data_IF_196198381101
#
_entry.id   IF_196198381101
#
_cell.length_a   1.000
_cell.length_b   1.000
_cell.length_c   1.000
_cell.angle_alpha   90.00
_cell.angle_beta   90.00
_cell.angle_gamma   90.00
#
_symmetry.space_group_name_H-M   'P 1'
#
loop_
_entity.id
_entity.type
_entity.pdbx_description
1 polymer ?
#
# COMPACT_ATOMS: atom_id res chain seq x y z
N UNK A 1 -34.04 23.20 -15.75
CA UNK A 1 -32.81 23.80 -15.94
C UNK A 1 -31.86 22.95 -16.66
N UNK A 2 -31.02 23.38 -17.40
CA UNK A 2 -30.11 21.89 -18.05
C UNK A 2 -28.83 21.82 -17.13
N UNK A 3 -28.57 20.58 -16.57
CA UNK A 3 -27.17 20.15 -16.19
C UNK A 3 -26.12 20.99 -16.91
N UNK A 4 -25.28 22.01 -16.63
CA UNK A 4 -23.93 22.43 -16.90
C UNK A 4 -22.84 22.05 -16.77
N UNK A 5 -21.35 22.12 -17.47
CA UNK A 5 -20.21 21.80 -16.81
C UNK A 5 -19.65 22.19 -15.46
N UNK A 6 -20.49 23.88 -15.12
CA UNK A 6 -20.02 23.80 -13.64
C UNK A 6 -20.72 22.88 -12.52
N UNK A 7 -21.94 22.42 -12.66
CA UNK A 7 -22.50 21.74 -11.98
C UNK A 7 -21.60 20.40 -12.10
N UNK A 8 -21.15 19.77 -12.86
CA UNK A 8 -20.34 18.76 -12.80
C UNK A 8 -18.87 18.96 -12.29
N UNK A 9 -18.63 19.91 -11.99
CA UNK A 9 -17.24 20.41 -11.85
C UNK A 9 -17.28 20.05 -10.28
N UNK A 10 -18.44 20.71 -9.87
CA UNK A 10 -19.11 20.81 -8.53
C UNK A 10 -19.14 19.76 -7.79
N UNK A 11 -20.41 19.05 -8.46
CA UNK A 11 -20.71 17.80 -8.21
C UNK A 11 -19.56 16.80 -7.91
N UNK A 12 -17.96 16.56 -8.77
CA UNK A 12 -17.30 15.90 -8.48
C UNK A 12 -15.99 16.03 -7.53
N UNK A 13 -16.37 17.75 -7.01
CA UNK A 13 -15.35 18.18 -6.49
C UNK A 13 -15.92 17.76 -4.89
N UNK A 14 -16.91 18.12 -4.94
CA UNK A 14 -17.55 17.74 -3.16
C UNK A 14 -17.92 16.56 -3.07
N UNK A 15 -18.01 15.70 -3.87
CA UNK A 15 -17.60 14.15 -4.00
C UNK A 15 -16.48 13.70 -3.38
N UNK A 16 -15.52 14.30 -4.09
CA UNK A 16 -13.91 13.90 -3.58
C UNK A 16 -13.56 14.43 -2.50
N UNK A 17 -14.67 15.83 -1.94
CA UNK A 17 -13.81 16.03 -0.57
C UNK A 17 -14.90 15.21 0.68
N UNK A 18 -16.32 15.25 0.54
CA UNK A 18 -16.93 14.08 1.33
C UNK A 18 -16.12 12.97 1.10
N UNK A 19 -14.93 11.81 0.22
CA UNK A 19 -14.60 10.97 0.81
C UNK A 19 -12.77 11.22 1.41
N UNK A 20 -13.00 12.42 1.00
CA UNK A 20 -11.24 12.91 1.79
C UNK A 20 -10.43 12.84 1.32
N UNK A 21 -10.14 12.67 -0.73
CA UNK A 21 -9.56 12.31 -1.08
C UNK A 21 -9.19 13.82 -1.61
N UNK A 22 -9.89 14.91 -1.58
CA UNK A 22 -9.10 16.66 -1.55
C UNK A 22 -10.14 17.40 -0.40
N UNK A 23 -8.97 18.21 -0.41
CA UNK A 23 -9.28 19.32 0.53
C UNK A 23 -9.72 21.05 -0.58
N UNK A 24 -10.36 21.49 0.52
CA UNK A 24 -10.76 22.50 -0.28
C UNK A 24 -10.11 23.74 -0.31
N UNK A 25 -9.02 23.86 0.34
CA UNK A 25 -7.70 24.70 0.44
C UNK A 25 -6.85 23.50 -0.60
N UNK A 26 -6.74 22.92 -1.41
CA UNK A 26 -5.84 22.85 -2.35
C UNK A 26 -6.42 23.75 -3.70
N UNK A 27 -7.28 24.06 -4.34
CA UNK A 27 -7.52 24.61 -5.14
C UNK A 27 -8.53 25.99 -4.92
N UNK A 28 -8.40 27.24 -5.97
CA UNK A 28 -8.65 28.26 -6.26
C UNK A 28 -10.62 27.68 -5.97
N UNK A 29 -11.53 28.43 -6.26
CA UNK A 29 -12.96 27.79 -6.54
C UNK A 29 -13.31 28.30 -8.29
N UNK A 30 -12.11 29.96 -8.48
CA UNK A 30 -12.45 30.01 -9.85
C UNK A 30 -11.36 29.37 -10.67
N UNK A 31 -10.54 28.37 -10.19
CA UNK A 31 -8.98 27.80 -10.91
C UNK A 31 -9.38 26.42 -11.40
N UNK A 32 -10.12 26.19 -12.53
CA UNK A 32 -10.35 24.65 -12.99
C UNK A 32 -9.08 23.96 -13.29
N UNK A 33 -7.93 24.86 -13.73
CA UNK A 33 -6.77 24.00 -13.71
C UNK A 33 -6.19 23.22 -12.52
N UNK A 34 -6.30 24.31 -11.34
CA UNK A 34 -6.11 23.55 -10.09
C UNK A 34 -6.76 22.52 -9.37
N UNK A 35 -8.44 22.55 -9.65
CA UNK A 35 -9.28 21.64 -9.48
C UNK A 35 -8.66 20.63 -10.00
N UNK A 36 -8.82 20.72 -11.56
CA UNK A 36 -8.20 19.15 -12.33
C UNK A 36 -6.97 18.27 -12.12
N UNK A 37 -5.74 19.52 -11.52
CA UNK A 37 -4.65 18.67 -10.99
C UNK A 37 -4.63 18.41 -9.53
N UNK A 38 -5.88 18.71 -8.80
CA UNK A 38 -6.29 17.77 -7.36
C UNK A 38 -6.92 17.01 -7.36
N UNK A 39 -7.78 16.63 -8.54
CA UNK A 39 -8.51 15.23 -8.83
C UNK A 39 -7.70 14.53 -8.81
N UNK A 40 -7.25 14.70 -10.59
CA UNK A 40 -6.13 13.75 -10.87
C UNK A 40 -4.87 12.99 -10.01
N UNK A 41 -4.28 14.06 -9.28
CA UNK A 41 -3.65 14.02 -7.76
C UNK A 41 -4.25 12.76 -6.82
N UNK A 42 -5.32 13.00 -6.74
CA UNK A 42 -6.22 12.27 -5.60
C UNK A 42 -6.63 10.95 -6.05
N UNK A 43 -6.32 10.72 -7.87
CA UNK A 43 -6.94 9.26 -8.39
C UNK A 43 -5.77 8.96 -8.37
N UNK A 44 -4.21 9.74 -8.72
CA UNK A 44 -2.90 8.93 -8.81
C UNK A 44 -2.74 8.25 -7.03
N UNK A 45 -2.97 8.67 -6.39
CA UNK A 45 -2.90 8.52 -4.81
C UNK A 45 -3.25 7.64 -4.56
N UNK A 46 -5.25 7.03 -4.98
CA UNK A 46 -5.85 6.18 -4.46
C UNK A 46 -4.79 5.14 -5.54
N UNK A 47 -4.84 5.45 -6.59
CA UNK A 47 -4.16 3.93 -7.53
C UNK A 47 -2.89 3.59 -7.20
N UNK A 48 -2.06 4.68 -6.17
CA UNK A 48 -1.09 3.66 -5.82
C UNK A 48 -1.10 3.13 -4.76
N UNK A 49 -2.45 3.30 -3.95
CA UNK A 49 -2.76 2.86 -2.55
C UNK A 49 -3.53 1.15 -2.93
N UNK A 50 -4.84 0.99 -3.68
CA UNK A 50 -4.65 -0.03 -4.56
C UNK A 50 -4.15 -0.88 -4.62
N UNK A 51 -2.95 -0.62 -5.83
CA UNK A 51 -1.32 -1.23 -6.03
C UNK A 51 -1.12 -2.01 -5.04
N UNK A 52 -0.54 -0.99 -3.75
CA UNK A 52 -0.30 -1.52 -2.57
C UNK A 52 -0.83 -2.85 -1.62
N UNK A 53 -1.88 -2.23 -1.85
CA UNK A 53 -3.37 -3.21 -1.08
C UNK A 53 -3.17 -4.46 -1.66
N UNK A 54 -3.91 -4.58 -3.22
CA UNK A 54 -3.25 -5.55 -3.73
C UNK A 54 -1.88 -6.08 -3.72
N UNK A 55 -0.38 -5.94 -3.52
CA UNK A 55 0.39 -6.38 -3.18
C UNK A 55 0.51 -7.42 -2.13
N UNK A 56 0.15 -6.58 -0.52
CA UNK A 56 -0.05 -7.23 0.53
C UNK A 56 -0.68 -8.00 0.73
N UNK A 57 -2.53 -8.56 -0.08
CA UNK A 57 -3.09 -8.80 -0.65
C UNK A 57 -2.02 -10.38 -1.06
N UNK A 58 -1.47 -9.94 -2.05
CA UNK A 58 -0.95 -11.28 -2.61
C UNK A 58 0.19 -11.76 -1.75
N UNK A 59 1.03 -10.74 -0.85
CA UNK A 59 2.09 -11.28 -0.19
C UNK A 59 1.78 -12.63 1.12
N UNK A 60 0.27 -11.79 1.50
CA UNK A 60 -0.23 -13.10 2.17
C UNK A 60 -0.60 -14.36 2.03
N UNK A 61 -1.15 -14.26 0.77
CA UNK A 61 -1.69 -15.18 0.01
C UNK A 61 -0.40 -16.55 -0.66
N UNK A 62 0.48 -15.67 -1.36
CA UNK A 62 1.59 -16.30 -1.41
C UNK A 62 2.47 -17.03 -0.08
N UNK A 63 2.21 -16.36 1.29
CA UNK A 63 3.02 -17.02 2.57
C UNK A 63 1.90 -18.00 3.06
N UNK A 64 0.64 -18.31 2.82
CA UNK A 64 -0.01 -18.84 3.58
C UNK A 64 -0.13 -20.49 2.18
N UNK A 65 0.29 -20.02 0.92
CA UNK A 65 0.21 -21.78 0.50
C UNK A 65 1.47 -22.20 0.57
N UNK A 66 2.43 -21.18 1.05
CA UNK A 66 3.72 -21.66 1.53
C UNK A 66 3.92 -22.57 2.70
N UNK A 67 3.42 -21.84 4.06
CA UNK A 67 3.51 -22.46 4.94
C UNK A 67 2.10 -22.72 5.74
N UNK A 68 1.04 -22.73 4.92
CA UNK A 68 -0.01 -23.30 5.42
C UNK A 68 -1.22 -22.44 6.66
N UNK A 69 0.11 -22.18 7.42
CA UNK A 69 -0.35 -21.34 8.36
C UNK A 69 0.45 -19.81 9.26
N UNK A 70 -0.25 -18.87 9.64
CA UNK A 70 1.02 -18.41 10.66
C UNK A 70 1.83 -18.81 12.00
N UNK A 71 0.96 -20.35 12.23
CA UNK A 71 1.42 -21.09 13.03
C UNK A 71 2.55 -21.98 12.67
N UNK A 72 2.57 -22.29 11.39
CA UNK A 72 3.42 -23.07 10.31
C UNK A 72 4.49 -21.87 9.94
N UNK A 73 4.40 -20.33 10.34
CA UNK A 73 5.80 -19.65 10.14
C UNK A 73 6.91 -19.72 11.38
N UNK A 74 5.87 -19.97 12.65
CA UNK A 74 6.74 -19.81 13.80
C UNK A 74 7.57 -21.69 13.72
N UNK A 75 6.69 -22.64 13.59
CA UNK A 75 7.13 -24.04 13.31
C UNK A 75 8.46 -24.57 12.96
N UNK A 76 8.49 -23.32 11.38
CA UNK A 76 9.37 -24.07 10.60
C UNK A 76 10.61 -22.84 10.19
N UNK A 77 10.09 -20.98 10.85
CA UNK A 77 11.36 -20.32 10.91
C UNK A 77 11.44 -19.27 11.89
N UNK A 78 10.42 -19.94 13.45
CA UNK A 78 10.42 -19.58 14.38
C UNK A 78 9.68 -18.76 14.81
N UNK A 79 9.46 -18.31 16.22
CA UNK A 79 8.71 -17.09 16.55
C UNK A 79 8.84 -15.89 16.13
N UNK A 80 9.66 -15.35 16.35
CA UNK A 80 9.73 -13.82 15.70
C UNK A 80 9.79 -13.61 13.87
N UNK A 81 9.90 -15.01 13.11
CA UNK A 81 9.44 -14.30 11.76
C UNK A 81 7.68 -14.35 11.56
N UNK A 82 7.31 -15.03 12.43
CA UNK A 82 5.37 -13.96 12.65
C UNK A 82 5.58 -12.54 12.64
N UNK A 83 6.31 -11.96 13.52
CA UNK A 83 6.53 -10.34 14.04
C UNK A 83 7.24 -9.87 12.46
N UNK A 84 8.17 -10.61 11.75
CA UNK A 84 8.51 -9.83 10.40
C UNK A 84 7.76 -9.98 9.44
N UNK A 85 6.80 -10.79 8.60
CA UNK A 85 5.84 -11.44 8.56
C UNK A 85 4.75 -10.09 8.19
N UNK A 86 4.42 -10.10 9.97
CA UNK A 86 3.16 -8.67 9.97
C UNK A 86 3.76 -7.53 10.07
N UNK A 87 4.55 -7.41 9.72
CA UNK A 87 5.51 -5.82 9.25
C UNK A 87 5.94 -5.96 8.17
N UNK A 88 6.18 -6.82 7.57
CA UNK A 88 6.47 -6.92 6.23
C UNK A 88 4.96 -6.39 5.26
N UNK A 89 4.00 -7.41 5.86
CA UNK A 89 3.13 -7.23 4.74
C UNK A 89 2.42 -5.78 5.18
N UNK A 90 2.38 -5.17 6.57
CA UNK A 90 1.86 -3.88 6.47
C UNK A 90 2.98 -2.79 6.07
N UNK A 91 4.50 -3.08 5.93
CA UNK A 91 5.29 -2.32 5.29
C UNK A 91 4.46 -1.99 3.24
N UNK A 92 4.55 -3.62 2.68
CA UNK A 92 3.75 -3.50 1.39
C UNK A 92 2.69 -2.08 1.63
N UNK A 93 1.60 -2.83 2.51
CA UNK A 93 0.43 -2.08 2.09
C UNK A 93 1.08 -0.51 2.21
N UNK A 94 2.31 0.07 3.31
CA UNK A 94 2.33 1.58 3.16
C UNK A 94 3.13 2.00 2.25
N UNK A 95 3.53 0.74 1.51
CA UNK A 95 4.92 1.10 0.38
C UNK A 95 5.90 1.50 1.31
N UNK A 96 6.22 1.30 1.92
CA UNK A 96 7.45 1.36 3.52
C UNK A 96 8.42 0.03 3.53
N UNK A 97 9.28 0.32 3.84
CA UNK A 97 10.19 -0.69 4.51
C UNK A 97 10.10 -0.91 5.86
N UNK A 98 10.95 -1.92 6.34
CA UNK A 98 11.24 -3.12 7.69
C UNK A 98 12.43 -2.42 7.88
N UNK A 99 13.10 -2.87 8.88
CA UNK A 99 14.78 -2.44 9.26
C UNK A 99 14.95 -3.69 9.56
N UNK A 100 15.70 -4.78 9.74
CA UNK A 100 16.02 -5.77 9.69
C UNK A 100 17.72 -6.32 9.51
N UNK A 101 18.13 -6.65 11.03
CA UNK A 101 19.89 -7.04 11.44
C UNK A 101 19.90 -8.09 10.68
N UNK A 102 21.11 -8.11 10.32
CA UNK A 102 21.70 -9.33 9.58
C UNK A 102 21.13 -10.86 9.68
N UNK A 103 21.46 -11.10 11.21
CA UNK A 103 20.83 -11.99 11.93
C UNK A 103 18.94 -12.37 11.39
N UNK A 104 18.75 -11.22 11.49
CA UNK A 104 17.09 -11.17 11.53
C UNK A 104 16.78 -11.72 9.94
N UNK A 105 17.49 -11.20 8.86
CA UNK A 105 17.08 -11.28 7.35
C UNK A 105 17.56 -12.78 7.01
N UNK A 106 18.65 -13.52 7.73
CA UNK A 106 18.60 -14.62 7.57
C UNK A 106 17.79 -15.53 7.86
N UNK A 107 16.91 -15.49 9.10
CA UNK A 107 16.09 -16.33 9.91
C UNK A 107 14.74 -16.06 8.45
N UNK A 108 15.04 -14.47 8.06
CA UNK A 108 13.65 -14.01 7.28
C UNK A 108 14.07 -14.97 5.68
N UNK A 109 14.79 -15.01 5.16
CA UNK A 109 15.32 -14.94 3.93
C UNK A 109 14.28 -15.96 2.96
N UNK A 110 13.86 -17.17 3.75
CA UNK A 110 12.49 -17.49 2.85
C UNK A 110 11.32 -16.50 2.24
N UNK A 111 11.01 -15.27 2.60
CA UNK A 111 10.18 -14.73 2.23
C UNK A 111 11.12 -14.48 0.45
N UNK A 112 12.07 -14.87 0.14
CA UNK A 112 12.79 -14.33 -0.85
C UNK A 112 12.69 -15.48 -2.26
N UNK A 113 12.16 -16.92 -1.47
CA UNK A 113 11.60 -18.04 -2.05
C UNK A 113 10.10 -18.24 -2.36
N UNK A 114 9.66 -17.34 -2.35
CA UNK A 114 7.88 -17.11 -2.42
C UNK A 114 7.95 -16.33 -4.03
N UNK A 115 6.73 -16.86 -4.53
CA UNK A 115 6.71 -16.46 -6.34
C UNK A 115 6.79 -15.59 -6.69
N UNK A 116 6.74 -14.65 -5.64
CA UNK A 116 6.74 -12.96 -5.73
C UNK A 116 8.17 -12.41 -4.84
N UNK A 117 8.99 -13.28 -4.15
CA UNK A 117 9.47 -13.03 -3.15
C UNK A 117 10.86 -11.89 -3.51
N UNK A 118 11.34 -11.58 -4.52
CA UNK A 118 11.62 -10.70 -4.92
C UNK A 118 11.36 -9.15 -5.18
N UNK A 119 10.27 -9.45 -5.02
CA UNK A 119 9.34 -7.99 -5.06
C UNK A 119 9.10 -7.76 -3.63
N UNK A 120 8.49 -8.52 -2.74
CA UNK A 120 8.74 -8.54 -1.27
C UNK A 120 9.81 -7.95 -0.44
N UNK A 121 11.19 -8.60 -0.89
CA UNK A 121 12.07 -8.04 -0.71
C UNK A 121 12.53 -6.47 -0.56
N UNK A 122 12.09 -6.18 -1.86
CA UNK A 122 12.30 -4.58 -1.91
C UNK A 122 11.71 -3.65 -0.60
N UNK A 123 10.76 -4.34 0.09
CA UNK A 123 10.19 -3.32 1.37
C UNK A 123 11.05 -3.94 2.27
N UNK A 124 12.15 -4.78 2.14
CA UNK A 124 13.43 -4.77 3.86
C UNK A 124 14.61 -4.15 3.21
N UNK A 125 14.74 -3.48 4.49
CA UNK A 125 16.59 -2.62 4.58
C UNK A 125 17.04 -3.42 5.36
N UNK A 126 18.43 -3.84 5.37
CA UNK A 126 19.46 -4.34 6.24
C UNK A 126 19.92 -2.90 6.79
N UNK A 127 19.94 -3.28 8.44
CA UNK A 127 20.51 -2.49 9.27
C UNK A 127 21.82 -3.00 9.57
N UNK A 128 23.10 -2.23 10.18
CA UNK A 128 24.40 -2.99 10.86
C UNK A 128 23.56 -3.67 12.31
#
# INVERSE_FOLDING_TARGET
>A
MAYSCTDFVDDVLNDMVIRSWIKPEQYGPDDPQAQCDAVLGAIGDADVSLRLAADAKQFHAELLDAVESLTGVAEQHGALAIANVVYLQTAILKGAVIELTRDEAENFAFVRDLPSGGRWWQSVKLIE
#
